data_IF_773434180168
#
_entry.id   IF_773434180168
#
_cell.length_a   1.000
_cell.length_b   1.000
_cell.length_c   1.000
_cell.angle_alpha   90.00
_cell.angle_beta   90.00
_cell.angle_gamma   90.00
#
_symmetry.space_group_name_H-M   'P 1'
#
loop_
_entity.id
_entity.type
_entity.pdbx_description
1 polymer ?
#
# COMPACT_ATOMS: atom_id res chain seq x y z
N UNK A 1 -13.82 -16.51 -14.10
CA UNK A 1 -13.38 -15.20 -13.85
C UNK A 1 -12.08 -14.91 -13.46
N UNK A 2 -11.38 -14.29 -14.63
CA UNK A 2 -10.09 -13.91 -14.72
C UNK A 2 -9.72 -13.11 -13.82
N UNK A 3 -9.32 -12.19 -13.10
CA UNK A 3 -9.14 -10.96 -12.33
C UNK A 3 -6.99 -10.48 -12.44
N UNK A 4 -6.76 -8.97 -12.63
CA UNK A 4 -5.73 -8.79 -12.62
C UNK A 4 -5.24 -7.64 -11.50
N UNK A 5 -4.35 -7.91 -11.00
CA UNK A 5 -3.93 -7.08 -9.63
C UNK A 5 -2.76 -6.69 -9.68
N UNK A 6 -2.02 -5.20 -9.08
CA UNK A 6 -1.02 -4.95 -9.55
C UNK A 6 0.06 -4.01 -8.26
N UNK A 7 1.38 -3.98 -8.44
CA UNK A 7 1.83 -3.23 -7.36
C UNK A 7 3.62 -3.57 -7.17
N UNK A 8 4.15 -2.73 -6.19
CA UNK A 8 5.53 -2.70 -6.36
C UNK A 8 5.85 -4.47 -5.72
N UNK A 9 5.31 -4.50 -4.38
CA UNK A 9 5.21 -5.77 -3.21
C UNK A 9 6.19 -5.92 -2.32
N UNK A 10 6.55 -4.39 -2.11
CA UNK A 10 8.37 -4.38 -1.56
C UNK A 10 7.86 -4.06 -0.03
N UNK A 11 8.64 -4.74 1.18
CA UNK A 11 8.53 -5.45 2.03
C UNK A 11 6.75 -5.33 2.44
N UNK A 12 6.23 -6.35 1.92
CA UNK A 12 5.06 -7.40 1.81
C UNK A 12 4.23 -7.28 3.29
N UNK A 13 3.63 -6.73 3.27
CA UNK A 13 2.76 -6.20 4.66
C UNK A 13 1.01 -6.17 4.46
N UNK A 14 0.52 -6.53 6.03
CA UNK A 14 -0.77 -6.48 5.52
C UNK A 14 -1.91 -5.99 4.93
N UNK A 15 -1.44 -4.82 4.53
CA UNK A 15 -2.28 -4.03 3.25
C UNK A 15 -2.02 -4.71 1.96
N UNK A 16 -0.77 -5.27 1.47
CA UNK A 16 -0.79 -6.07 0.41
C UNK A 16 -1.36 -7.48 0.45
N UNK A 17 -1.10 -7.99 1.68
CA UNK A 17 -1.91 -9.34 2.19
C UNK A 17 -3.40 -9.37 1.96
N UNK A 18 -3.92 -8.05 2.23
CA UNK A 18 -5.03 -8.14 2.00
C UNK A 18 -5.69 -7.43 0.65
N UNK A 19 -5.11 -7.25 -0.26
CA UNK A 19 -5.42 -6.81 -1.77
C UNK A 19 -4.88 -8.20 -2.53
N UNK A 20 -3.96 -8.70 -2.12
CA UNK A 20 -3.41 -10.84 -2.65
C UNK A 20 -4.79 -11.41 -2.10
N UNK A 21 -5.26 -11.52 -0.87
CA UNK A 21 -6.59 -12.34 -0.07
C UNK A 21 -7.51 -12.38 -1.23
N UNK A 22 -8.09 -11.14 -2.47
CA UNK A 22 -8.76 -10.79 -2.66
C UNK A 22 -9.31 -11.67 -4.31
N UNK A 23 -7.56 -12.44 -4.68
CA UNK A 23 -7.19 -13.62 -5.62
C UNK A 23 -8.02 -14.94 -5.48
N UNK A 24 -8.36 -14.93 -3.74
CA UNK A 24 -9.22 -16.41 -3.69
C UNK A 24 -10.27 -16.46 -4.11
N UNK A 25 -11.03 -15.11 -4.28
CA UNK A 25 -12.30 -15.01 -5.18
C UNK A 25 -12.77 -15.31 -6.60
N UNK A 26 -11.65 -15.50 -7.24
CA UNK A 26 -11.34 -15.53 -8.51
C UNK A 26 -10.85 -16.40 -9.00
N UNK A 27 -11.01 -17.08 -10.59
CA UNK A 27 -10.54 -19.17 -10.46
C UNK A 27 -8.91 -18.48 -11.67
N UNK A 28 -8.64 -17.43 -11.58
CA UNK A 28 -7.19 -17.90 -11.99
C UNK A 28 -6.71 -15.73 -11.70
N UNK A 29 -5.59 -15.50 -10.90
CA UNK A 29 -5.57 -14.08 -11.36
C UNK A 29 -3.95 -13.72 -11.85
N UNK A 30 -3.93 -12.95 -12.44
CA UNK A 30 -2.64 -12.17 -12.82
C UNK A 30 -2.34 -10.84 -12.01
N UNK A 31 -0.96 -11.35 -11.46
CA UNK A 31 -0.04 -10.67 -10.55
C UNK A 31 1.13 -9.32 -11.32
N UNK A 32 0.48 -8.29 -11.69
CA UNK A 32 1.96 -7.31 -12.06
C UNK A 32 2.89 -6.94 -10.74
N UNK A 33 4.16 -7.36 -10.87
CA UNK A 33 4.96 -7.04 -10.18
C UNK A 33 5.81 -5.57 -10.41
N UNK A 34 6.11 -4.92 -10.23
CA UNK A 34 7.01 -3.55 -10.97
C UNK A 34 8.27 -4.23 -11.23
N UNK A 35 9.30 -4.25 -12.55
CA UNK A 35 10.36 -4.07 -12.44
C UNK A 35 11.52 -3.39 -11.58
N UNK A 36 12.67 -3.56 -11.22
CA UNK A 36 13.68 -2.67 -10.57
C UNK A 36 13.96 -1.68 -11.05
N UNK A 37 13.79 -1.09 -12.39
CA UNK A 37 14.00 0.24 -12.80
C UNK A 37 12.63 0.73 -13.03
N UNK A 38 11.26 0.30 -12.46
CA UNK A 38 10.32 0.86 -12.36
C UNK A 38 9.84 1.10 -10.74
N UNK A 39 10.35 0.35 -10.27
CA UNK A 39 10.01 0.69 -8.58
C UNK A 39 11.07 1.13 -8.01
N UNK A 40 12.45 1.43 -8.71
CA UNK A 40 13.11 2.85 -8.58
C UNK A 40 12.71 3.93 -9.23
N UNK A 41 11.57 4.54 -9.70
CA UNK A 41 11.28 5.44 -10.29
C UNK A 41 10.79 6.24 -9.30
N UNK A 42 9.43 5.02 -8.67
CA UNK A 42 8.11 5.17 -8.15
C UNK A 42 8.44 5.32 -6.29
N UNK A 43 9.78 5.17 -6.10
CA UNK A 43 10.62 5.10 -4.72
C UNK A 43 11.48 6.16 -4.36
N UNK A 44 11.61 6.75 -3.41
CA UNK A 44 12.63 8.06 -3.02
C UNK A 44 13.95 7.07 -1.58
N UNK A 45 13.71 5.48 -2.32
CA UNK A 45 14.82 4.71 -1.25
C UNK A 45 14.94 3.21 -2.34
N UNK A 46 16.02 3.01 -1.64
CA UNK A 46 15.81 0.88 -2.37
C UNK A 46 15.20 0.63 -1.95
N UNK A 47 14.94 -0.64 -3.24
CA UNK A 47 13.95 -1.68 -2.81
C UNK A 47 14.61 -2.63 -3.32
N UNK A 48 13.80 -3.80 -2.83
CA UNK A 48 14.06 -5.13 -2.76
C UNK A 48 13.76 -5.62 -3.96
N UNK A 49 14.84 -6.64 -4.98
CA UNK A 49 14.74 -6.71 -6.43
C UNK A 49 13.57 -7.79 -6.50
N UNK A 50 13.54 -7.59 -8.22
CA UNK A 50 12.12 -7.96 -8.78
C UNK A 50 12.01 -9.47 -8.15
N UNK A 51 12.99 -10.33 -8.53
CA UNK A 51 13.10 -11.92 -7.63
C UNK A 51 12.71 -11.68 -6.75
N UNK A 52 13.30 -10.91 -5.70
CA UNK A 52 12.81 -11.22 -4.49
C UNK A 52 11.06 -11.13 -3.82
N UNK A 53 11.03 -9.99 -4.33
CA UNK A 53 9.29 -9.52 -4.27
C UNK A 53 8.37 -10.31 -4.98
N UNK A 54 8.68 -11.03 -6.29
CA UNK A 54 8.03 -11.70 -7.05
C UNK A 54 8.04 -13.36 -6.01
N UNK A 55 8.96 -13.65 -5.42
CA UNK A 55 9.20 -15.19 -4.50
C UNK A 55 8.80 -14.27 -3.61
N UNK A 56 8.11 -13.55 -2.61
CA UNK A 56 7.20 -13.33 -1.71
C UNK A 56 5.88 -13.02 -1.97
N UNK A 57 5.76 -13.04 -3.13
CA UNK A 57 4.42 -12.73 -3.73
C UNK A 57 3.81 -14.03 -3.95
N UNK A 58 4.50 -14.60 -4.41
CA UNK A 58 4.21 -16.07 -5.30
C UNK A 58 4.10 -16.97 -4.22
N UNK A 59 4.92 -17.23 -3.23
CA UNK A 59 4.99 -17.82 -1.32
C UNK A 59 3.32 -17.45 -0.72
N UNK A 60 2.97 -16.22 -0.60
CA UNK A 60 2.02 -15.90 -0.10
C UNK A 60 0.68 -16.38 -0.80
N UNK A 61 0.53 -16.14 -2.27
CA UNK A 61 -0.61 -16.62 -3.02
C UNK A 61 -0.69 -18.36 -3.33
N UNK A 62 0.62 -18.99 -2.99
CA UNK A 62 0.56 -20.36 -2.98
C UNK A 62 -0.27 -20.91 -1.80
N UNK A 63 0.29 -20.27 -0.28
CA UNK A 63 -0.54 -20.52 1.05
C UNK A 63 -1.95 -20.34 0.92
N UNK A 64 -2.16 -19.36 0.55
CA UNK A 64 -3.81 -19.17 -0.29
C UNK A 64 -4.55 -20.07 -1.10
N UNK A 65 -3.32 -20.97 -1.77
CA UNK A 65 -4.24 -21.53 -2.54
C UNK A 65 -4.73 -21.35 -4.12
N UNK A 66 -4.45 -19.80 -4.01
CA UNK A 66 -4.71 -19.32 -5.41
C UNK A 66 -4.14 -19.75 -7.04
N UNK A 67 -4.59 -19.88 -7.26
CA UNK A 67 -4.10 -20.25 -9.11
C UNK A 67 -3.81 -18.80 -9.68
N UNK A 68 -2.44 -18.35 -9.75
CA UNK A 68 -1.61 -16.87 -10.17
C UNK A 68 -0.72 -17.82 -11.17
N UNK A 69 -0.39 -16.08 -11.93
CA UNK A 69 0.69 -16.03 -12.77
C UNK A 69 1.45 -14.55 -12.32
N UNK A 70 2.39 -14.41 -12.58
CA UNK A 70 3.09 -13.16 -12.15
C UNK A 70 3.98 -12.59 -12.98
N UNK A 71 3.59 -11.81 -14.05
CA UNK A 71 4.44 -10.66 -15.13
C UNK A 71 5.40 -9.39 -14.04
N UNK A 72 6.37 -9.26 -14.64
CA UNK A 72 6.77 -8.18 -14.57
C UNK A 72 6.29 -7.08 -15.22
N UNK A 73 5.83 -5.81 -14.39
CA UNK A 73 5.42 -4.62 -15.23
C UNK A 73 6.32 -3.55 -15.02
N UNK A 74 6.11 -2.60 -16.53
CA UNK A 74 7.20 -1.15 -16.52
C UNK A 74 6.50 0.21 -16.27
N UNK A 75 5.11 -0.08 -16.28
CA UNK A 75 4.58 0.95 -16.15
C UNK A 75 3.28 0.87 -14.87
N UNK A 76 2.40 1.71 -14.55
CA UNK A 76 0.99 1.98 -14.41
C UNK A 76 0.34 0.89 -15.03
N UNK A 77 0.02 0.86 -16.35
CA UNK A 77 -1.01 -0.36 -16.77
C UNK A 77 -0.77 -1.63 -16.98
N UNK A 78 0.60 -1.88 -16.99
CA UNK A 78 0.82 -3.36 -17.39
C UNK A 78 0.06 -4.07 -18.65
N UNK A 79 -0.72 -5.57 -18.19
CA UNK A 79 -1.13 -5.92 -19.47
C UNK A 79 -2.78 -5.83 -19.05
N UNK A 80 -3.17 -5.03 -18.23
CA UNK A 80 -4.66 -4.80 -17.95
C UNK A 80 -5.41 -4.07 -18.89
N UNK A 81 -4.87 -3.55 -19.67
CA UNK A 81 -5.25 -2.96 -20.70
C UNK A 81 -5.65 -3.41 -22.26
N UNK A 82 -4.73 -4.51 -22.26
CA UNK A 82 -4.33 -5.39 -23.37
C UNK A 82 -5.62 -6.53 -23.13
N UNK A 83 -5.38 -7.41 -21.95
CA UNK A 83 -5.53 -8.54 -21.82
C UNK A 83 -7.21 -8.69 -22.03
N UNK A 84 -7.83 -9.05 -23.38
CA UNK A 84 -9.22 -9.22 -23.02
C UNK A 84 -9.53 -10.23 -22.54
N UNK A 85 -8.60 -11.27 -21.67
CA UNK A 85 -9.70 -12.06 -20.73
C UNK A 85 -9.53 -12.02 -19.63
N UNK A 86 -8.92 -10.55 -19.20
CA UNK A 86 -9.78 -10.18 -17.66
C UNK A 86 -11.20 -9.77 -17.23
N UNK A 87 -11.26 -10.25 -16.49
CA UNK A 87 -12.86 -9.73 -16.02
C UNK A 87 -13.06 -8.54 -14.90
N UNK A 88 -11.76 -8.64 -14.28
CA UNK A 88 -11.92 -7.42 -13.08
C UNK A 88 -10.54 -7.32 -12.74
N UNK A 89 -10.23 -6.15 -12.08
CA UNK A 89 -9.06 -5.49 -11.86
C UNK A 89 -9.55 -5.28 -10.38
N UNK A 90 -8.53 -5.35 -9.00
CA UNK A 90 -8.42 -5.78 -8.05
C UNK A 90 -7.36 -4.36 -7.47
N UNK A 91 -7.39 -3.47 -6.95
CA UNK A 91 -7.03 -2.38 -6.00
C UNK A 91 -7.08 -1.88 -4.55
N UNK A 92 -6.42 -1.01 -4.36
CA UNK A 92 -6.62 -0.27 -3.27
C UNK A 92 -7.36 0.54 -3.68
N UNK A 93 -7.93 1.43 -2.42
CA UNK A 93 -8.64 3.00 -2.19
C UNK A 93 -7.23 3.78 -2.79
N UNK A 94 -5.91 3.94 -2.97
CA UNK A 94 -4.75 4.58 -3.09
C UNK A 94 -4.47 4.15 -4.55
N UNK A 95 -5.13 3.32 -5.49
CA UNK A 95 -4.77 3.01 -7.07
C UNK A 95 -5.82 2.94 -7.85
N UNK A 96 -7.16 3.41 -7.04
CA UNK A 96 -8.73 3.07 -7.73
C UNK A 96 -8.62 3.83 -8.80
N UNK A 97 -8.11 5.57 -8.40
CA UNK A 97 -7.96 6.47 -10.04
C UNK A 97 -6.92 5.58 -11.05
N UNK A 98 -6.58 4.83 -11.16
CA UNK A 98 -5.65 3.93 -11.92
C UNK A 98 -6.19 3.05 -12.51
N UNK A 99 -7.18 2.60 -12.00
CA UNK A 99 -8.17 1.81 -12.51
C UNK A 99 -9.19 2.31 -13.21
N UNK A 100 -9.50 3.21 -12.89
CA UNK A 100 -10.42 3.91 -13.47
C UNK A 100 -9.97 4.46 -15.08
N UNK A 101 -8.32 5.13 -15.41
CA UNK A 101 -7.80 5.59 -16.28
C UNK A 101 -7.45 4.24 -17.05
N UNK A 102 -7.23 2.95 -16.29
CA UNK A 102 -7.42 1.63 -17.35
C UNK A 102 -9.01 1.33 -17.81
N UNK A 103 -9.61 1.86 -17.36
CA UNK A 103 -11.04 1.56 -18.01
C UNK A 103 -11.11 2.57 -19.28
N UNK A 104 -11.26 3.84 -19.08
CA UNK A 104 -11.22 4.37 -20.09
C UNK A 104 -10.17 4.23 -21.57
N UNK A 105 -8.97 3.51 -21.26
CA UNK A 105 -8.26 3.41 -22.28
C UNK A 105 -8.47 1.89 -22.85
N UNK A 106 -9.02 0.77 -22.27
CA UNK A 106 -10.06 -0.32 -22.56
C UNK A 106 -10.81 0.09 -23.03
N UNK A 107 -11.81 1.38 -23.32
CA UNK A 107 -13.40 1.69 -23.94
C UNK A 107 -12.70 2.69 -25.25
N UNK A 108 -11.45 3.10 -25.04
CA UNK A 108 -10.98 4.00 -26.47
C UNK A 108 -10.60 2.69 -27.41
N UNK A 109 -10.19 1.69 -26.93
CA UNK A 109 -9.49 0.92 -27.34
C UNK A 109 -10.92 -0.45 -28.10
N UNK A 110 -12.02 -0.07 -27.81
CA UNK A 110 -13.21 -1.01 -28.07
C UNK A 110 -13.23 -2.08 -26.97
N UNK A 111 -12.44 -2.30 -26.03
CA UNK A 111 -12.69 -3.40 -25.12
C UNK A 111 -13.58 -3.13 -23.89
N UNK A 112 -14.02 -4.44 -23.11
CA UNK A 112 -15.15 -4.27 -22.60
C UNK A 112 -14.04 -3.59 -21.27
N UNK A 113 -14.76 -2.61 -19.97
CA UNK A 113 -14.36 -2.31 -19.03
C UNK A 113 -14.18 -3.72 -17.87
N UNK A 114 -13.19 -3.51 -17.04
CA UNK A 114 -12.87 -4.27 -16.02
C UNK A 114 -13.72 -4.09 -15.03
N UNK A 115 -14.40 -5.24 -14.16
CA UNK A 115 -15.01 -4.58 -12.73
C UNK A 115 -13.77 -4.40 -12.09
N UNK A 116 -13.89 -2.85 -11.22
CA UNK A 116 -12.51 -2.63 -9.94
C UNK A 116 -13.54 -2.99 -8.82
N UNK A 117 -12.20 -3.83 -8.35
CA UNK A 117 -12.97 -4.07 -6.98
C UNK A 117 -11.70 -3.66 -5.93
N UNK A 118 -11.89 -2.34 -4.79
CA UNK A 118 -11.85 -1.87 -4.44
C UNK A 118 -10.93 -2.25 -2.96
N UNK A 119 -10.31 -1.96 -2.47
CA UNK A 119 -9.92 -3.13 -1.06
C UNK A 119 -9.62 -1.81 0.06
N UNK A 120 -10.16 -1.33 1.31
CA UNK A 120 -10.13 -0.54 1.88
C UNK A 120 -8.25 -0.35 2.59
N UNK A 121 -8.14 0.74 2.71
CA UNK A 121 -6.62 1.37 3.57
C UNK A 121 -6.66 0.30 4.80
N UNK A 122 -5.68 -0.12 5.33
CA UNK A 122 -4.99 -0.69 6.49
C UNK A 122 -4.19 0.17 7.19
N UNK A 123 -4.82 0.82 8.44
CA UNK A 123 -4.21 1.67 9.39
C UNK A 123 -3.59 0.56 10.32
N UNK A 124 -2.34 1.12 11.16
CA UNK A 124 -1.18 0.55 12.03
C UNK A 124 -2.01 1.18 13.45
N UNK A 125 -1.17 0.92 14.18
CA UNK A 125 -1.29 1.30 15.46
C UNK A 125 -1.11 2.33 16.16
N UNK A 126 -0.52 3.15 15.51
CA UNK A 126 -0.60 4.95 15.47
C UNK A 126 -1.72 5.56 14.40
N UNK A 127 -2.93 5.02 13.86
CA UNK A 127 -3.80 5.55 13.07
C UNK A 127 -3.32 6.27 11.66
N UNK A 128 -2.29 5.56 10.91
CA UNK A 128 -0.93 6.18 10.02
C UNK A 128 -1.48 5.33 9.25
N UNK A 129 -1.55 5.07 7.77
CA UNK A 129 -1.46 4.16 6.53
C UNK A 129 -0.57 3.38 6.69
N UNK A 130 -0.44 1.96 7.09
CA UNK A 130 0.75 0.87 6.44
C UNK A 130 1.42 1.13 4.88
N UNK A 131 2.50 1.24 4.90
CA UNK A 131 2.97 1.09 3.77
C UNK A 131 4.06 1.11 3.82
N UNK A 132 5.26 0.17 2.74
CA UNK A 132 6.41 -0.13 2.98
C UNK A 132 7.68 0.39 2.83
N UNK A 133 7.02 2.21 2.67
CA UNK A 133 8.35 3.11 3.23
C UNK A 133 8.49 3.08 4.70
N UNK A 134 7.23 2.79 5.60
CA UNK A 134 6.94 2.86 6.90
C UNK A 134 7.67 1.81 7.60
N UNK A 135 7.24 0.50 6.81
CA UNK A 135 8.10 -0.83 7.59
C UNK A 135 9.84 -0.40 6.87
N UNK A 136 10.04 0.17 5.84
CA UNK A 136 11.92 -0.18 5.87
C UNK A 136 12.10 0.91 6.81
N UNK A 137 11.84 1.64 7.13
CA UNK A 137 12.15 2.78 7.53
C UNK A 137 12.39 2.32 9.34
N UNK A 138 11.68 1.29 9.53
CA UNK A 138 11.40 0.60 10.87
C UNK A 138 10.38 1.99 11.56
N UNK A 139 9.79 2.05 11.32
CA UNK A 139 8.41 3.04 11.88
C UNK A 139 7.77 2.35 12.44
N UNK A 140 7.22 0.79 11.76
CA UNK A 140 6.31 0.43 11.75
C UNK A 140 6.73 -1.13 11.72
N UNK A 141 6.24 -2.47 11.84
CA UNK A 141 6.68 -3.68 11.75
C UNK A 141 5.30 -3.84 10.04
N UNK A 142 5.28 -5.11 10.26
CA UNK A 142 4.51 -5.55 8.37
C UNK A 142 3.36 -5.83 8.90
N UNK A 143 2.96 -5.73 10.14
CA UNK A 143 1.45 -5.99 10.93
C UNK A 143 1.03 -4.60 11.28
N UNK A 144 2.02 -3.38 11.23
CA UNK A 144 1.75 -1.85 11.75
C UNK A 144 1.95 -1.28 12.63
N UNK A 145 2.12 -2.81 13.36
CA UNK A 145 2.67 -2.08 15.42
C UNK A 145 3.87 -1.32 15.54
N UNK A 146 4.40 0.13 15.96
CA UNK A 146 5.25 0.49 16.25
C UNK A 146 6.32 0.09 16.77
N UNK A 147 7.29 0.51 15.44
CA UNK A 147 8.81 -0.20 16.26
C UNK A 147 9.62 1.03 16.36
N UNK A 148 9.01 2.37 16.15
CA UNK A 148 9.55 3.73 16.78
C UNK A 148 8.74 4.50 17.52
N UNK A 149 9.07 5.65 18.37
CA UNK A 149 8.09 6.47 18.87
C UNK A 149 7.32 7.54 17.85
N UNK A 150 6.00 7.70 18.10
CA UNK A 150 5.58 8.54 17.27
C UNK A 150 6.12 10.10 17.64
N UNK A 151 6.68 10.85 16.87
CA UNK A 151 7.06 12.24 17.00
C UNK A 151 5.70 12.57 16.88
N UNK A 152 5.56 14.05 17.90
CA UNK A 152 4.21 14.77 17.61
C UNK A 152 4.74 16.22 18.03
N UNK A 153 4.55 16.63 17.50
CA UNK A 153 4.81 18.35 17.15
C UNK A 153 3.40 19.31 17.90
N UNK A 154 3.84 20.15 19.13
CA UNK A 154 2.86 20.20 19.93
C UNK A 154 3.22 21.90 19.87
N UNK A 155 2.05 22.57 18.96
CA UNK A 155 2.21 24.24 19.10
C UNK A 155 2.24 25.19 19.81
N UNK A 156 2.88 24.92 21.35
CA UNK A 156 3.13 25.57 22.16
C UNK A 156 4.66 25.13 22.87
N UNK A 157 4.92 26.10 23.29
CA UNK A 157 6.37 25.66 24.31
C UNK A 157 5.82 26.08 25.92
N UNK A 158 4.38 25.70 25.84
CA UNK A 158 4.12 25.90 26.98
C UNK A 158 3.69 24.51 28.12
N UNK A 159 4.91 24.25 28.96
CA UNK A 159 4.60 23.05 29.44
C UNK A 159 3.86 22.14 30.00
N UNK A 160 2.65 22.83 30.24
CA UNK A 160 1.78 22.59 31.09
C UNK A 160 0.51 22.25 29.56
N UNK A 161 0.91 23.06 28.47
CA UNK A 161 -0.25 22.06 27.28
C UNK A 161 0.35 20.76 26.73
N UNK A 162 2.22 20.75 26.84
CA UNK A 162 2.73 19.58 26.81
C UNK A 162 2.68 18.20 27.20
N UNK A 163 2.42 18.32 28.48
CA UNK A 163 1.75 17.51 29.45
C UNK A 163 0.95 17.04 29.27
N UNK A 164 -0.22 17.99 28.94
CA UNK A 164 -1.64 17.71 29.03
C UNK A 164 -2.11 17.05 27.63
N UNK A 165 -1.22 17.31 26.60
CA UNK A 165 -0.95 16.70 25.54
C UNK A 165 -0.77 14.87 25.35
N UNK A 166 0.63 14.97 26.29
CA UNK A 166 1.54 13.66 26.49
C UNK A 166 -0.03 12.59 27.50
N UNK A 167 -0.50 13.14 28.25
CA UNK A 167 -1.68 12.55 28.89
C UNK A 167 -2.70 12.37 28.13
N UNK A 168 -3.41 13.11 27.26
CA UNK A 168 -4.58 12.80 26.23
C UNK A 168 -3.98 11.80 25.23
N UNK A 169 -2.62 11.84 24.34
CA UNK A 169 -1.81 10.65 24.06
C UNK A 169 -2.02 9.52 24.14
N UNK A 170 -0.90 9.07 25.64
CA UNK A 170 -1.09 7.75 26.83
C UNK A 170 -2.49 7.07 26.73
N UNK A 171 -3.84 7.92 26.37
CA UNK A 171 -4.78 7.59 27.10
C UNK A 171 -5.56 6.67 25.77
N UNK A 172 -5.28 7.61 24.22
CA UNK A 172 -6.00 6.85 22.80
C UNK A 172 -4.46 6.15 22.36
N UNK A 173 -4.01 5.99 22.62
CA UNK A 173 -3.06 5.11 22.06
C UNK A 173 -2.29 3.90 22.53
N UNK A 174 -1.81 2.90 22.21
CA UNK A 174 -1.22 2.10 22.98
C UNK A 174 0.55 1.88 22.81
N UNK A 175 0.85 3.03 21.70
CA UNK A 175 2.34 2.86 21.44
C UNK A 175 3.06 3.94 21.82
N UNK A 176 4.28 4.52 21.76
CA UNK A 176 5.15 5.45 22.67
C UNK A 176 4.65 6.36 21.76
N UNK A 177 4.70 7.70 22.29
CA UNK A 177 5.17 9.43 21.75
C UNK A 177 5.76 10.07 22.13
N UNK A 178 6.41 10.63 21.66
CA UNK A 178 7.55 11.42 21.56
C UNK A 178 6.92 12.73 21.08
N UNK A 179 6.55 13.97 22.17
CA UNK A 179 5.81 15.46 22.17
C UNK A 179 7.00 16.12 22.38
N UNK A 180 7.50 16.95 20.97
CA UNK A 180 7.72 18.14 21.50
C UNK A 180 7.53 19.49 21.32
N UNK A 181 7.35 20.45 22.08
CA UNK A 181 6.96 21.37 21.78
C UNK A 181 7.57 22.03 20.65
N UNK A 182 7.28 23.23 19.34
CA UNK A 182 7.54 23.82 18.62
C UNK A 182 6.73 25.67 18.81
N UNK A 183 7.55 26.63 18.61
CA UNK A 183 6.89 27.99 17.99
C UNK A 183 5.33 27.77 17.43
N UNK A 184 4.63 27.86 17.79
CA UNK A 184 3.32 27.87 17.13
C UNK A 184 4.05 29.23 15.77
N UNK A 185 3.62 28.38 14.57
CA UNK A 185 3.87 29.51 13.11
C UNK A 185 3.09 29.79 12.97
N UNK A 186 2.87 31.29 12.89
CA UNK A 186 1.19 32.13 12.25
C UNK A 186 1.32 31.23 11.22
N UNK A 187 0.72 30.43 10.52
CA UNK A 187 0.14 29.52 9.31
C UNK A 187 0.02 28.39 9.02
N UNK A 188 -0.58 28.06 8.39
CA UNK A 188 -0.53 26.52 7.66
C UNK A 188 1.10 27.00 6.27
N UNK A 189 1.36 25.67 6.41
CA UNK A 189 2.26 25.26 5.49
C UNK A 189 2.03 24.03 5.22
#
# INVERSE_FOLDING_TARGET
MKAVLGGTFDFLHVGHERLLCESKKFDSVVVGITSDAFARKLKDRPVNSYFERKRKVASYLSGLGAKFEIIEINDPFGNAVDDDSLDAIIVSEETEKTAGLINQKREGYGKKPLKIITTPIIYGEDCLRISSVRVASGLIDRAGKRAAPVKVNVGSTNESKLEGVNRALARVFSCEFHASACKAGSGID
#
